data_IF_438304702035
#
_entry.id   IF_438304702035
#
_cell.length_a   1.000
_cell.length_b   1.000
_cell.length_c   1.000
_cell.angle_alpha   90.00
_cell.angle_beta   90.00
_cell.angle_gamma   90.00
#
_symmetry.space_group_name_H-M   'P 1'
#
loop_
_entity.id
_entity.type
_entity.pdbx_description
1 polymer ?
#
# COMPACT_ATOMS: atom_id res chain seq x y z
N UNK A 1 -12.69 -4.54 29.34
CA UNK A 1 -14.10 -3.09 29.82
C UNK A 1 -14.03 -2.54 28.77
N UNK A 2 -13.12 -1.88 28.65
CA UNK A 2 -12.77 -0.58 27.87
C UNK A 2 -13.61 -1.13 26.02
N UNK A 3 -13.62 -1.90 25.49
CA UNK A 3 -14.48 -2.30 24.22
C UNK A 3 -15.54 -2.14 24.61
N UNK A 4 -16.52 -2.47 26.07
CA UNK A 4 -17.92 -2.34 25.98
C UNK A 4 -18.05 -1.16 26.29
N UNK A 5 -17.32 0.37 27.03
CA UNK A 5 -17.60 1.25 27.15
C UNK A 5 -17.69 2.04 25.77
N UNK A 6 -16.74 1.60 24.79
CA UNK A 6 -16.43 2.15 23.10
C UNK A 6 -17.52 1.99 22.67
N UNK A 7 -18.31 0.69 22.69
CA UNK A 7 -19.61 0.21 22.31
C UNK A 7 -21.00 1.03 22.79
N UNK A 8 -20.54 1.12 24.21
CA UNK A 8 -21.70 1.97 24.66
C UNK A 8 -21.90 3.40 24.12
N UNK A 9 -20.62 4.26 24.35
CA UNK A 9 -20.12 5.10 23.99
C UNK A 9 -20.55 5.63 22.27
N UNK A 10 -20.30 4.46 21.80
CA UNK A 10 -20.67 4.53 19.80
C UNK A 10 -21.80 4.46 19.83
N UNK A 11 -22.66 3.46 20.49
CA UNK A 11 -24.21 3.62 20.43
C UNK A 11 -24.54 5.23 21.25
N UNK A 12 -24.27 5.78 21.96
CA UNK A 12 -24.58 7.36 22.30
C UNK A 12 -24.73 8.08 21.13
N UNK A 13 -23.67 8.05 21.12
CA UNK A 13 -23.04 9.40 19.49
C UNK A 13 -24.08 8.67 18.52
N UNK A 14 -24.33 7.61 17.93
CA UNK A 14 -25.15 7.23 16.92
C UNK A 14 -26.49 7.68 17.10
N UNK A 15 -27.04 7.27 18.46
CA UNK A 15 -28.19 8.18 18.75
C UNK A 15 -28.36 9.99 18.70
N UNK A 16 -27.42 10.15 18.50
CA UNK A 16 -26.98 12.13 18.54
C UNK A 16 -27.44 12.44 17.00
N UNK A 17 -26.77 11.55 16.18
CA UNK A 17 -26.29 12.10 14.85
C UNK A 17 -26.62 10.86 13.69
N UNK A 18 -27.84 11.46 13.30
CA UNK A 18 -27.99 10.85 12.14
C UNK A 18 -27.16 10.53 10.70
N UNK A 19 -25.65 10.15 11.16
CA UNK A 19 -24.81 9.63 10.19
C UNK A 19 -24.45 8.15 10.22
N UNK A 20 -24.76 7.32 9.73
CA UNK A 20 -24.40 5.75 9.51
C UNK A 20 -22.60 5.92 9.39
N UNK A 21 -21.91 5.82 10.85
CA UNK A 21 -20.65 5.51 10.75
C UNK A 21 -20.66 3.67 10.51
N UNK A 22 -21.36 3.40 9.40
CA UNK A 22 -21.01 2.18 9.01
C UNK A 22 -19.33 1.79 8.25
N UNK A 23 -18.80 2.96 8.18
CA UNK A 23 -17.45 2.33 7.84
C UNK A 23 -16.27 2.66 8.86
N UNK A 24 -15.23 1.81 9.09
CA UNK A 24 -14.57 1.61 10.04
C UNK A 24 -13.57 3.29 9.90
N UNK A 25 -13.42 3.67 8.83
CA UNK A 25 -12.85 5.09 8.81
C UNK A 25 -13.66 5.99 9.53
N UNK A 26 -14.42 6.18 9.49
CA UNK A 26 -15.80 7.38 10.45
C UNK A 26 -15.81 7.14 11.57
N UNK A 27 -14.96 5.84 12.10
CA UNK A 27 -15.27 5.55 13.52
C UNK A 27 -13.80 6.07 14.16
N UNK A 28 -12.97 5.80 12.84
CA UNK A 28 -11.35 6.33 13.48
C UNK A 28 -11.50 7.74 13.64
N UNK A 29 -12.19 8.34 12.43
CA UNK A 29 -12.02 9.72 12.41
C UNK A 29 -12.60 10.62 13.31
N UNK A 30 -14.19 10.05 13.96
CA UNK A 30 -14.47 10.51 15.13
C UNK A 30 -13.89 10.36 16.77
N UNK A 31 -13.43 9.08 16.54
CA UNK A 31 -11.86 8.80 17.72
C UNK A 31 -10.90 10.29 17.99
N UNK A 32 -10.59 10.41 16.65
CA UNK A 32 -9.51 11.46 16.68
C UNK A 32 -9.88 12.58 16.96
N UNK A 33 -11.32 13.08 16.52
CA UNK A 33 -11.91 14.53 16.41
C UNK A 33 -11.91 14.53 17.98
N UNK A 34 -12.45 13.64 18.55
CA UNK A 34 -13.00 13.70 19.87
C UNK A 34 -11.76 14.01 20.83
N UNK A 35 -10.52 13.37 20.47
CA UNK A 35 -9.71 13.39 21.45
C UNK A 35 -9.50 12.31 22.30
N UNK A 36 -10.36 10.97 22.06
CA UNK A 36 -10.61 9.72 22.61
C UNK A 36 -9.49 8.97 22.77
N UNK A 37 -8.82 9.01 21.57
CA UNK A 37 -7.66 8.23 21.69
C UNK A 37 -6.60 7.86 23.31
N UNK A 38 -6.09 8.94 24.26
CA UNK A 38 -5.81 8.63 24.89
C UNK A 38 -6.53 8.14 26.10
N UNK A 39 -8.08 7.98 25.75
CA UNK A 39 -8.67 6.96 27.10
C UNK A 39 -8.86 5.66 26.24
N UNK A 40 -9.00 5.21 25.51
CA UNK A 40 -9.30 3.86 24.74
C UNK A 40 -7.73 3.84 23.87
N UNK A 41 -6.64 3.65 24.19
CA UNK A 41 -4.97 3.53 23.67
C UNK A 41 -4.95 2.18 22.44
N UNK A 42 -5.94 1.40 23.78
CA UNK A 42 -5.76 -0.28 22.53
C UNK A 42 -6.63 -0.58 21.82
N UNK A 43 -7.38 0.35 21.75
CA UNK A 43 -8.94 0.11 20.63
C UNK A 43 -8.29 1.23 19.45
N UNK A 44 -7.31 2.46 19.72
CA UNK A 44 -6.91 3.32 18.49
C UNK A 44 -6.27 2.35 18.06
N UNK A 45 -5.04 1.62 18.10
CA UNK A 45 -3.98 0.81 17.60
C UNK A 45 -4.79 -0.18 17.31
N UNK A 46 -5.47 -0.56 17.53
CA UNK A 46 -6.31 -1.86 16.58
C UNK A 46 -6.95 -1.45 15.39
N UNK A 47 -7.42 -0.47 15.71
CA UNK A 47 -8.09 -0.06 14.42
C UNK A 47 -7.40 0.59 13.41
N UNK A 48 -6.08 1.27 14.19
CA UNK A 48 -5.03 1.45 13.42
C UNK A 48 -4.46 0.56 12.51
N UNK A 49 -4.30 -0.39 12.99
CA UNK A 49 -3.64 -1.74 12.50
C UNK A 49 -4.16 -2.61 11.80
N UNK A 50 -5.66 -2.61 11.99
CA UNK A 50 -6.52 -2.83 11.08
C UNK A 50 -6.73 -2.52 9.61
N UNK A 51 -6.92 -0.99 9.90
CA UNK A 51 -6.79 -0.16 8.69
C UNK A 51 -5.74 -0.17 7.82
N UNK A 52 -4.78 0.08 8.52
CA UNK A 52 -3.37 -0.36 7.73
C UNK A 52 -2.98 -1.19 6.66
N UNK A 53 -3.47 -2.48 7.77
CA UNK A 53 -3.82 -3.60 7.26
C UNK A 53 -4.66 -3.77 5.76
N UNK A 54 -5.86 -3.37 5.50
CA UNK A 54 -6.64 -3.32 5.01
C UNK A 54 -6.19 -2.10 3.51
N UNK A 55 -5.49 -1.20 3.97
CA UNK A 55 -5.25 -0.62 2.89
C UNK A 55 -3.58 -1.09 1.92
N UNK A 56 -2.37 -1.38 3.01
CA UNK A 56 -1.83 -3.09 2.11
C UNK A 56 -2.28 -3.73 1.75
N UNK A 57 -3.56 -4.60 2.02
CA UNK A 57 -3.76 -5.38 1.64
C UNK A 57 -4.84 -5.03 0.07
N UNK A 58 -5.41 -4.05 -0.10
CA UNK A 58 -5.50 -3.28 -1.57
C UNK A 58 -4.37 -3.23 -2.31
N UNK A 59 -3.40 -2.49 -1.99
CA UNK A 59 -2.28 -1.98 -2.72
C UNK A 59 -1.28 -3.55 -2.98
N UNK A 60 -1.47 -4.35 -1.86
CA UNK A 60 -0.69 -5.66 -1.86
C UNK A 60 -1.23 -6.52 -3.21
N UNK A 61 -2.68 -6.74 -3.26
CA UNK A 61 -3.05 -7.53 -3.82
C UNK A 61 -3.10 -6.68 -5.55
N UNK A 62 -3.15 -5.66 -5.69
CA UNK A 62 -2.93 -4.88 -6.75
C UNK A 62 -1.45 -4.98 -7.28
N UNK A 63 -0.18 -5.39 -6.23
CA UNK A 63 1.28 -5.59 -6.86
C UNK A 63 1.17 -7.11 -6.67
N UNK A 64 0.67 -8.00 -6.39
CA UNK A 64 0.52 -9.40 -6.60
C UNK A 64 -0.21 -9.63 -7.98
N UNK A 65 -0.90 -9.07 -8.47
CA UNK A 65 -1.29 -9.07 -9.69
C UNK A 65 -0.81 -8.56 -10.95
N UNK A 66 -0.37 -7.20 -10.25
CA UNK A 66 1.32 -7.07 -11.48
C UNK A 66 2.25 -7.89 -11.36
N UNK A 67 2.99 -8.31 -10.33
CA UNK A 67 3.80 -9.51 -10.05
C UNK A 67 3.50 -11.21 -10.88
N UNK A 68 2.24 -11.17 -10.76
CA UNK A 68 1.82 -12.04 -10.86
C UNK A 68 1.83 -12.80 -12.86
N UNK A 69 1.52 -11.47 -13.35
CA UNK A 69 1.44 -11.39 -14.73
C UNK A 69 2.76 -11.06 -15.36
N UNK A 70 4.02 -10.43 -14.42
CA UNK A 70 5.42 -10.70 -14.56
C UNK A 70 5.55 -12.22 -14.55
N UNK A 71 5.08 -12.84 -13.45
CA UNK A 71 5.78 -14.20 -13.40
C UNK A 71 4.73 -14.97 -14.55
N UNK A 72 3.74 -14.86 -14.51
CA UNK A 72 3.43 -15.67 -15.84
C UNK A 72 3.40 -15.30 -16.89
N UNK A 73 3.43 -14.47 -17.47
CA UNK A 73 4.05 -13.88 -19.26
C UNK A 73 5.83 -13.92 -19.35
N UNK A 74 6.03 -13.84 -18.37
CA UNK A 74 7.89 -13.53 -18.83
C UNK A 74 8.53 -14.57 -18.21
N UNK A 75 7.80 -15.59 -17.34
CA UNK A 75 8.64 -16.91 -16.41
C UNK A 75 8.65 -18.07 -18.02
N UNK A 76 8.47 -17.91 -19.15
CA UNK A 76 9.01 -18.53 -20.17
C UNK A 76 10.34 -18.28 -20.62
N UNK A 77 10.93 -17.35 -20.11
CA UNK A 77 11.92 -16.86 -20.42
C UNK A 77 13.18 -16.24 -19.35
N UNK A 78 12.90 -16.06 -18.26
CA UNK A 78 12.93 -14.99 -17.33
C UNK A 78 14.18 -15.97 -15.76
N UNK A 79 15.19 -15.91 -15.61
CA UNK A 79 15.57 -15.87 -14.33
C UNK A 79 15.51 -14.84 -13.26
N UNK A 80 15.65 -15.64 -12.20
CA UNK A 80 15.09 -15.44 -10.13
C UNK A 80 15.60 -13.67 -10.19
N UNK A 81 16.66 -13.25 -10.75
CA UNK A 81 17.57 -12.01 -10.26
C UNK A 81 16.89 -10.87 -10.81
N UNK A 82 16.36 -11.24 -12.23
CA UNK A 82 16.02 -9.90 -12.91
C UNK A 82 13.69 -10.01 -12.53
N UNK A 83 13.31 -11.11 -12.12
CA UNK A 83 12.21 -11.04 -11.53
C UNK A 83 11.91 -10.21 -10.73
N UNK A 84 13.16 -10.59 -9.74
CA UNK A 84 13.31 -9.51 -8.55
C UNK A 84 13.30 -8.15 -8.95
N UNK A 85 14.74 -7.81 -9.82
CA UNK A 85 14.40 -5.95 -10.49
C UNK A 85 12.95 -5.61 -10.67
N UNK A 86 12.57 -6.96 -11.72
CA UNK A 86 10.93 -6.20 -12.13
C UNK A 86 10.30 -5.77 -10.99
N UNK A 87 10.36 -6.72 -9.92
CA UNK A 87 9.13 -6.68 -9.04
C UNK A 87 9.65 -5.32 -7.97
N UNK A 88 11.20 -5.06 -7.67
CA UNK A 88 11.19 -3.57 -7.66
C UNK A 88 10.80 -2.66 -8.16
N UNK A 89 10.98 -2.70 -9.32
CA UNK A 89 10.48 -1.40 -10.44
C UNK A 89 8.93 -1.51 -10.20
N UNK A 90 8.13 -2.40 -10.47
CA UNK A 90 6.87 -2.04 -10.16
C UNK A 90 6.64 -1.32 -8.66
N UNK A 91 7.62 -1.64 -7.94
CA UNK A 91 6.95 -1.12 -6.38
C UNK A 91 7.24 0.31 -6.37
N UNK A 92 8.37 0.44 -7.16
CA UNK A 92 9.04 2.30 -7.56
C UNK A 92 8.53 2.64 -8.18
N UNK A 93 7.24 2.46 -9.19
CA UNK A 93 7.26 2.46 -10.31
C UNK A 93 6.65 4.29 -10.53
N UNK A 94 6.58 4.94 -9.36
CA UNK A 94 6.47 6.61 -9.59
C UNK A 94 7.68 7.13 -9.58
N UNK A 95 8.07 6.88 -8.59
CA UNK A 95 10.05 7.01 -9.23
C UNK A 95 10.70 7.04 -10.47
N UNK A 96 10.06 5.89 -11.36
CA UNK A 96 10.51 5.36 -12.48
C UNK A 96 9.81 6.44 -13.38
N UNK A 97 8.77 6.74 -13.01
CA UNK A 97 7.62 7.71 -14.53
C UNK A 97 8.81 9.08 -14.52
N UNK A 98 9.49 9.87 -13.48
CA UNK A 98 10.57 10.85 -13.28
C UNK A 98 11.89 10.45 -13.96
N UNK A 99 12.25 9.23 -14.37
CA UNK A 99 13.16 9.14 -14.85
C UNK A 99 13.10 9.07 -16.48
N UNK A 100 13.98 10.03 -17.33
CA UNK A 100 14.15 9.77 -18.19
C UNK A 100 14.83 8.61 -19.23
N UNK A 101 14.43 7.67 -19.77
CA UNK A 101 14.42 6.36 -20.10
C UNK A 101 14.87 6.81 -21.64
N UNK A 102 14.83 7.61 -22.47
CA UNK A 102 15.88 7.74 -23.35
C UNK A 102 17.54 7.63 -22.90
N UNK A 103 17.99 8.79 -22.01
CA UNK A 103 18.78 8.98 -21.07
C UNK A 103 19.63 7.53 -21.18
N UNK A 104 18.81 6.52 -19.92
CA UNK A 104 19.11 5.52 -19.79
C UNK A 104 19.49 4.51 -20.87
N UNK A 105 18.54 4.48 -22.13
CA UNK A 105 18.90 3.62 -23.15
C UNK A 105 19.90 3.90 -23.95
N UNK A 106 20.06 4.86 -24.45
CA UNK A 106 21.40 5.70 -24.96
C UNK A 106 22.74 5.28 -24.23
N UNK A 107 22.47 5.51 -22.33
CA UNK A 107 23.70 5.34 -21.50
C UNK A 107 24.17 3.41 -22.10
N UNK A 108 23.15 2.68 -21.65
CA UNK A 108 23.40 1.91 -22.19
C UNK A 108 23.83 0.91 -23.26
N UNK A 109 23.33 1.60 -24.55
CA UNK A 109 23.39 1.37 -25.89
C UNK A 109 25.27 1.70 -26.06
N UNK A 110 25.41 2.96 -25.17
CA UNK A 110 26.72 3.44 -25.49
C UNK A 110 28.05 2.08 -24.79
N UNK A 111 27.67 2.04 -23.78
CA UNK A 111 28.34 0.96 -22.83
C UNK A 111 28.82 -0.30 -23.32
N UNK A 112 27.61 -1.20 -24.31
CA UNK A 112 27.47 -2.00 -24.92
C UNK A 112 28.24 -2.31 -26.28
N UNK A 113 27.82 -1.02 -27.08
CA UNK A 113 28.72 -0.76 -28.04
C UNK A 113 30.36 -0.65 -28.35
N UNK A 114 31.17 -0.48 -26.87
CA UNK A 114 32.42 -0.41 -27.06
C UNK A 114 33.25 -1.64 -26.49
N UNK A 115 32.04 -2.71 -26.99
CA UNK A 115 32.66 -4.13 -27.35
C UNK A 115 32.71 -5.07 -28.43
N UNK A 116 33.08 -3.97 -29.84
CA UNK A 116 33.92 -4.64 -31.33
C UNK A 116 35.12 -4.12 -31.33
N UNK A 117 36.28 -4.69 -31.04
CA UNK A 117 37.38 -4.68 -31.91
C UNK A 117 36.98 -5.76 -33.36
N UNK A 118 37.34 -4.76 -34.39
CA UNK A 118 37.53 -5.30 -35.47
C UNK A 118 38.43 -6.52 -35.76
#
# INVERSE_FOLDING_TARGET
MDCLHLTEYLKIVQSSENEETDSLSGIYHHLKENKIEDTFPNVENALRIFLSMTVTNCSGATLFSKLKRIKNELRSTMLQERLASLSLMSIECDVLKDIDFEEVINDFACLKSRRVPL
#
